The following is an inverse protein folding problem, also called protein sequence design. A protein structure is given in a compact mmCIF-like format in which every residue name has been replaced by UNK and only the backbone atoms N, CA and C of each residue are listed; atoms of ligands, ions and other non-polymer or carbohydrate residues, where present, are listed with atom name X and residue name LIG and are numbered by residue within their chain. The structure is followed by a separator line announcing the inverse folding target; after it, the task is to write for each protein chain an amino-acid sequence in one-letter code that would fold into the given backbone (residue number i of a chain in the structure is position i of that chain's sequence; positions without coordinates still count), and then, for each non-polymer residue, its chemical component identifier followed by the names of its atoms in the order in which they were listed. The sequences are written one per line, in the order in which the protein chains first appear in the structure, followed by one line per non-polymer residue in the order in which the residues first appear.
data_IF_110817540044
#
_entry.id   IF_110817540044
#
_cell.length_a   1.000
_cell.length_b   1.000
_cell.length_c   1.000
_cell.angle_alpha   90.00
_cell.angle_beta   90.00
_cell.angle_gamma   90.00
#
_symmetry.space_group_name_H-M   'P 1'
#
loop_
_entity.id
_entity.type
_entity.pdbx_description
1 polymer ?
#
# COMPACT_ATOMS: atom_id res chain seq x y z
N UNK A 1 17.37 -28.17 17.89
CA UNK A 1 16.84 -27.51 16.76
C UNK A 1 15.99 -28.21 16.36
N UNK A 2 15.06 -27.73 15.35
CA UNK A 2 14.22 -28.17 14.10
C UNK A 2 15.04 -27.99 13.05
N UNK A 3 14.94 -28.91 12.09
CA UNK A 3 15.70 -28.21 10.98
C UNK A 3 14.87 -29.23 9.65
N UNK A 4 14.57 -28.08 8.52
CA UNK A 4 13.55 -28.65 7.37
C UNK A 4 14.55 -28.09 6.47
N UNK A 5 15.18 -29.30 5.74
CA UNK A 5 16.13 -29.40 4.76
C UNK A 5 15.07 -28.99 3.19
N UNK A 6 15.87 -28.47 2.27
CA UNK A 6 14.87 -28.34 0.99
C UNK A 6 15.79 -28.02 -0.38
N UNK A 7 15.90 -27.80 -1.30
CA UNK A 7 16.66 -27.92 -2.41
C UNK A 7 16.01 -26.60 -3.52
N UNK A 8 16.78 -25.83 -3.75
CA UNK A 8 16.45 -25.21 -4.73
C UNK A 8 17.36 -25.73 -5.80
N UNK A 9 17.04 -26.03 -6.72
CA UNK A 9 17.50 -26.84 -8.43
C UNK A 9 18.41 -27.85 -7.45
N UNK A 10 19.57 -27.95 -7.84
CA UNK A 10 20.22 -28.90 -6.92
C UNK A 10 20.64 -28.80 -5.87
N UNK A 11 20.90 -27.38 -5.50
CA UNK A 11 21.51 -26.96 -3.99
C UNK A 11 20.79 -27.18 -2.67
N UNK A 12 21.61 -27.89 -2.04
CA UNK A 12 20.67 -27.74 -0.57
C UNK A 12 20.89 -26.65 0.54
N UNK A 13 19.83 -26.57 0.95
CA UNK A 13 19.31 -25.67 1.63
C UNK A 13 19.00 -25.98 2.54
N UNK A 14 19.07 -25.65 4.15
CA UNK A 14 18.61 -25.99 5.44
C UNK A 14 17.95 -24.63 6.38
N UNK A 15 16.35 -24.80 6.55
CA UNK A 15 15.83 -23.91 7.29
C UNK A 15 15.97 -24.57 9.27
N UNK A 16 16.11 -23.79 9.87
CA UNK A 16 16.42 -23.97 11.43
C UNK A 16 15.43 -23.18 12.13
N UNK A 17 15.06 -24.32 13.28
CA UNK A 17 14.47 -23.16 14.63
C UNK A 17 15.06 -23.89 15.87
N UNK A 18 15.71 -22.57 16.56
CA UNK A 18 16.09 -22.98 17.37
C UNK A 18 14.75 -23.17 18.59
N UNK A 19 14.97 -23.92 19.16
CA UNK A 19 14.12 -24.44 20.60
C UNK A 19 14.84 -24.35 22.03
N UNK A 20 15.90 -24.11 22.43
CA UNK A 20 16.73 -24.20 23.55
C UNK A 20 17.89 -23.34 23.50
N UNK A 21 18.59 -23.08 24.74
CA UNK A 21 19.59 -22.48 24.78
C UNK A 21 20.92 -22.74 24.07
N UNK A 22 21.35 -24.21 23.99
CA UNK A 22 22.25 -24.61 23.23
C UNK A 22 22.02 -24.69 21.42
N UNK A 23 20.69 -24.48 21.30
CA UNK A 23 20.64 -24.11 20.09
C UNK A 23 20.38 -22.52 19.57
N UNK A 24 20.59 -21.76 20.84
CA UNK A 24 20.63 -20.45 20.21
C UNK A 24 22.32 -19.77 20.33
N UNK A 25 22.94 -20.62 21.22
CA UNK A 25 24.63 -20.91 21.26
C UNK A 25 24.79 -21.15 19.76
N UNK A 26 24.22 -22.27 18.95
CA UNK A 26 24.58 -22.75 17.72
C UNK A 26 24.44 -21.58 16.94
N UNK A 27 22.95 -20.70 16.79
CA UNK A 27 22.62 -19.79 16.01
C UNK A 27 24.07 -18.63 15.90
N UNK A 28 24.32 -18.06 17.35
CA UNK A 28 24.99 -17.08 17.87
C UNK A 28 26.42 -17.94 17.00
N UNK A 29 26.85 -18.74 17.32
CA UNK A 29 28.17 -19.37 16.74
C UNK A 29 28.34 -18.51 14.80
N UNK A 30 27.18 -19.35 14.42
CA UNK A 30 26.44 -19.25 13.14
C UNK A 30 26.48 -17.88 12.56
N UNK A 31 25.95 -16.82 13.38
CA UNK A 31 25.89 -15.25 13.60
C UNK A 31 26.79 -14.92 13.42
N UNK A 32 27.81 -15.21 14.43
CA UNK A 32 29.17 -14.74 14.96
C UNK A 32 29.90 -14.70 13.61
N UNK A 33 30.02 -15.77 12.45
CA UNK A 33 30.67 -16.31 11.53
C UNK A 33 30.85 -15.41 10.36
N UNK A 34 29.42 -14.77 10.26
CA UNK A 34 28.64 -14.21 9.16
C UNK A 34 27.96 -12.68 9.42
N UNK A 35 27.92 -12.23 10.66
CA UNK A 35 27.97 -11.09 10.83
C UNK A 35 27.87 -9.68 9.65
N UNK A 36 29.57 -9.72 9.68
CA UNK A 36 30.22 -8.65 8.21
C UNK A 36 29.81 -9.12 6.81
N UNK A 37 28.98 -10.15 6.72
CA UNK A 37 28.79 -10.48 5.33
C UNK A 37 26.85 -9.71 5.20
N UNK A 38 26.51 -9.99 4.08
CA UNK A 38 25.18 -10.07 3.50
C UNK A 38 24.54 -10.99 3.59
N UNK A 39 23.57 -10.12 4.98
CA UNK A 39 22.45 -11.11 5.37
C UNK A 39 21.00 -11.03 5.13
N UNK A 40 20.62 -11.97 5.28
CA UNK A 40 18.67 -12.23 4.66
C UNK A 40 18.48 -11.69 5.53
N UNK A 41 17.02 -11.04 5.42
CA UNK A 41 16.05 -10.77 7.18
C UNK A 41 15.13 -10.58 6.29
N UNK A 42 13.84 -10.66 7.25
CA UNK A 42 12.92 -11.23 7.51
C UNK A 42 11.84 -11.25 8.70
N UNK A 43 10.95 -10.85 8.53
CA UNK A 43 10.15 -10.91 9.69
C UNK A 43 8.37 -11.63 9.62
N UNK A 44 7.66 -12.54 10.46
CA UNK A 44 6.38 -12.79 10.35
C UNK A 44 5.63 -11.89 11.16
N UNK A 45 4.28 -11.35 10.78
CA UNK A 45 3.72 -11.09 11.98
C UNK A 45 1.93 -11.14 11.84
N UNK A 46 1.16 -11.01 12.96
CA UNK A 46 -0.17 -11.09 12.68
C UNK A 46 -0.94 -11.08 11.87
N UNK A 47 -0.29 -9.82 10.46
CA UNK A 47 -0.87 -9.64 9.74
C UNK A 47 -0.33 -8.34 8.65
N UNK A 48 -0.85 -7.57 7.65
CA UNK A 48 -0.02 -6.47 7.11
C UNK A 48 -0.17 -5.01 7.92
N UNK A 49 -1.36 -5.08 8.37
CA UNK A 49 -1.87 -3.62 9.21
C UNK A 49 -0.79 -4.08 10.42
N UNK A 50 0.47 -3.21 10.40
CA UNK A 50 1.26 -2.75 11.59
C UNK A 50 0.80 -2.01 12.70
N UNK A 51 0.25 -1.10 12.33
CA UNK A 51 -0.43 -0.19 13.20
C UNK A 51 -1.35 -0.61 14.21
N UNK A 52 -2.19 -1.48 13.54
CA UNK A 52 -3.44 -2.30 14.70
C UNK A 52 -2.75 -2.61 15.85
N UNK A 53 -3.70 -2.31 17.02
CA UNK A 53 -3.55 -3.07 18.21
C UNK A 53 -3.43 -4.36 18.38
N UNK A 54 -3.90 -5.69 17.57
CA UNK A 54 -3.57 -6.78 16.99
C UNK A 54 -2.63 -7.69 16.37
N UNK A 55 -2.15 -6.63 15.99
CA UNK A 55 -0.79 -6.65 15.51
C UNK A 55 0.31 -7.17 16.23
N UNK A 56 1.06 -8.20 15.92
CA UNK A 56 2.37 -8.62 17.06
C UNK A 56 3.28 -8.84 16.03
N UNK A 57 4.58 -9.20 16.22
CA UNK A 57 5.67 -9.66 15.73
C UNK A 57 5.59 -11.30 16.14
N UNK A 58 5.86 -12.37 15.69
CA UNK A 58 6.00 -13.62 15.54
C UNK A 58 7.08 -14.48 15.83
N UNK A 59 7.94 -14.03 14.15
CA UNK A 59 9.28 -14.62 13.89
C UNK A 59 10.31 -13.59 13.63
N UNK A 60 11.36 -13.57 13.78
CA UNK A 60 12.15 -13.19 12.97
C UNK A 60 13.55 -13.63 12.42
N UNK A 61 13.57 -13.52 10.92
CA UNK A 61 14.35 -15.23 10.12
C UNK A 61 15.36 -13.68 9.97
N UNK A 62 16.76 -14.93 9.85
CA UNK A 62 18.27 -14.48 9.49
C UNK A 62 18.71 -15.42 8.35
N UNK A 63 19.35 -15.08 7.37
CA UNK A 63 19.57 -16.08 6.48
C UNK A 63 20.83 -15.96 5.94
N UNK A 64 21.90 -16.85 5.23
CA UNK A 64 22.70 -16.96 4.20
C UNK A 64 22.37 -17.15 2.88
N UNK A 65 23.15 -17.64 1.79
CA UNK A 65 22.57 -18.38 0.60
C UNK A 65 21.91 -19.50 0.65
N UNK A 66 22.63 -20.34 2.20
CA UNK A 66 22.55 -22.06 2.21
C UNK A 66 21.40 -22.40 3.76
N UNK A 67 21.78 -21.27 4.27
CA UNK A 67 21.04 -21.15 6.04
C UNK A 67 20.33 -20.71 6.28
N UNK A 68 18.96 -20.70 6.63
CA UNK A 68 18.11 -19.69 7.01
C UNK A 68 17.77 -20.24 8.69
N UNK A 69 17.34 -19.40 9.38
CA UNK A 69 17.56 -19.56 10.71
C UNK A 69 15.64 -19.07 11.34
N UNK A 70 15.13 -19.10 12.34
CA UNK A 70 13.86 -18.62 12.46
C UNK A 70 13.63 -18.63 13.68
N UNK A 71 13.71 -17.26 14.16
CA UNK A 71 13.64 -16.36 15.58
C UNK A 71 12.27 -17.12 16.20
N UNK A 72 11.88 -17.52 16.59
CA UNK A 72 10.22 -17.29 17.36
C UNK A 72 10.17 -16.53 18.55
N UNK A 73 10.16 -15.27 18.25
CA UNK A 73 10.19 -14.38 19.04
C UNK A 73 8.65 -14.24 19.64
N UNK A 74 7.66 -14.54 19.63
CA UNK A 74 6.64 -14.39 20.40
C UNK A 74 6.63 -15.76 21.09
N UNK A 75 7.56 -16.85 21.43
CA UNK A 75 7.75 -17.74 22.23
C UNK A 75 8.13 -17.45 23.95
N UNK A 76 9.01 -15.97 23.84
CA UNK A 76 9.42 -15.33 24.90
C UNK A 76 10.52 -14.56 24.91
N UNK A 77 10.84 -14.20 26.06
CA UNK A 77 11.81 -12.70 25.95
C UNK A 77 13.31 -13.39 25.56
N UNK A 78 13.52 -14.45 25.88
CA UNK A 78 14.41 -15.29 25.38
C UNK A 78 14.85 -15.08 23.58
N UNK A 79 14.04 -15.46 23.34
CA UNK A 79 14.00 -15.23 21.55
C UNK A 79 13.72 -13.96 21.14
N UNK A 80 12.82 -13.16 21.84
CA UNK A 80 12.70 -11.79 21.49
C UNK A 80 14.10 -11.24 21.67
N UNK A 81 14.97 -11.69 22.90
CA UNK A 81 16.18 -10.43 22.71
C UNK A 81 17.28 -10.97 22.17
N UNK A 82 16.72 -12.32 21.22
CA UNK A 82 18.42 -12.83 20.58
C UNK A 82 18.00 -12.07 19.24
N UNK A 83 16.73 -12.34 18.73
CA UNK A 83 16.52 -11.53 17.27
C UNK A 83 16.80 -10.15 17.69
N UNK A 84 16.58 -9.55 18.46
CA UNK A 84 16.86 -7.86 18.61
C UNK A 84 18.28 -7.79 18.70
N UNK A 85 18.87 -7.89 19.60
CA UNK A 85 20.47 -8.27 19.35
C UNK A 85 21.13 -9.26 17.60
N UNK A 86 20.75 -9.91 17.19
CA UNK A 86 21.15 -10.19 16.03
C UNK A 86 20.60 -9.57 14.87
N UNK A 87 19.91 -8.47 14.97
CA UNK A 87 19.73 -7.47 13.96
C UNK A 87 20.73 -6.15 14.42
N UNK A 88 21.21 -5.92 15.75
CA UNK A 88 22.16 -4.74 16.26
C UNK A 88 23.42 -5.47 15.53
N UNK A 89 23.65 -6.47 15.81
CA UNK A 89 24.58 -6.73 15.26
C UNK A 89 25.30 -7.19 13.52
N UNK A 90 24.27 -7.16 12.94
CA UNK A 90 24.94 -7.32 11.54
C UNK A 90 24.96 -6.17 10.63
N UNK A 91 26.31 -6.35 10.15
CA UNK A 91 26.29 -5.04 9.40
C UNK A 91 26.09 -4.73 7.95
N UNK A 92 25.46 -5.61 7.47
CA UNK A 92 24.30 -5.73 6.23
C UNK A 92 23.37 -6.35 6.11
N UNK A 93 22.33 -6.19 6.69
CA UNK A 93 20.91 -6.64 6.62
C UNK A 93 20.24 -6.58 5.07
N UNK A 94 19.80 -7.82 4.63
CA UNK A 94 19.51 -7.53 2.98
C UNK A 94 17.60 -8.16 3.30
N UNK A 95 17.08 -7.07 2.98
CA UNK A 95 15.58 -7.49 3.42
C UNK A 95 14.97 -7.32 1.54
N UNK A 96 13.36 -7.67 1.62
CA UNK A 96 12.60 -7.00 0.23
C UNK A 96 11.67 -6.63 0.64
N UNK A 97 11.58 -5.31 0.36
CA UNK A 97 10.54 -4.38 0.92
C UNK A 97 11.02 -3.90 2.41
N UNK A 98 11.74 -3.86 2.04
CA UNK A 98 12.72 -3.33 3.91
C UNK A 98 11.75 -2.22 5.00
N UNK A 99 10.96 -1.89 4.20
CA UNK A 99 10.28 -0.65 4.87
C UNK A 99 9.12 -0.94 5.71
N UNK A 100 8.32 -2.06 5.29
CA UNK A 100 7.55 -3.12 6.09
C UNK A 100 8.62 -3.74 7.21
N UNK A 101 9.21 -4.72 7.26
CA UNK A 101 10.06 -5.54 8.59
C UNK A 101 10.99 -4.10 9.15
N UNK A 102 11.28 -2.80 8.73
CA UNK A 102 11.96 -2.08 9.55
C UNK A 102 10.93 -1.18 10.41
N UNK A 103 9.95 -1.13 10.05
CA UNK A 103 8.65 -0.67 10.99
C UNK A 103 7.82 -1.57 12.10
N UNK A 104 8.13 -2.79 11.43
CA UNK A 104 7.35 -3.61 12.66
C UNK A 104 9.00 -4.04 13.68
N UNK A 105 10.10 -3.96 13.40
CA UNK A 105 11.05 -4.00 14.37
C UNK A 105 11.07 -3.11 14.88
N UNK A 106 10.62 -1.45 14.80
CA UNK A 106 11.06 -0.16 15.73
C UNK A 106 9.75 -0.34 16.84
N UNK A 107 8.35 -1.28 16.03
CA UNK A 107 7.20 -1.12 17.06
C UNK A 107 6.84 -2.09 18.06
N UNK A 108 7.82 -3.34 17.71
CA UNK A 108 7.59 -4.70 18.24
C UNK A 108 9.18 -5.05 18.63
N UNK A 109 9.91 -4.62 18.37
CA UNK A 109 11.37 -5.18 19.00
C UNK A 109 12.39 -4.36 19.74
N UNK A 110 11.65 -2.48 19.63
CA UNK A 110 12.65 -1.39 20.44
C UNK A 110 13.83 -1.44 19.52
N UNK A 111 13.47 -1.36 18.38
CA UNK A 111 14.80 -1.02 17.51
C UNK A 111 14.85 -0.05 15.94
N UNK A 112 14.80 1.27 16.48
CA UNK A 112 14.60 2.50 15.86
C UNK A 112 15.04 2.04 14.56
N UNK A 113 14.14 2.62 13.43
CA UNK A 113 14.29 2.26 11.87
C UNK A 113 15.39 3.08 11.47
N UNK A 114 15.80 4.27 12.27
CA UNK A 114 17.02 5.08 12.62
C UNK A 114 18.35 4.33 12.74
N UNK A 115 18.56 3.48 13.28
CA UNK A 115 19.14 2.58 13.40
C UNK A 115 19.82 1.66 12.53
N UNK A 116 18.82 1.11 11.62
CA UNK A 116 18.57 0.47 10.61
C UNK A 116 19.05 0.81 9.58
N UNK A 117 17.86 1.83 8.84
CA UNK A 117 17.78 2.24 7.70
C UNK A 117 19.66 2.34 6.87
N UNK A 118 20.52 2.59 7.48
CA UNK A 118 21.88 3.07 7.58
C UNK A 118 22.64 1.55 7.00
N UNK A 119 22.09 0.77 7.14
CA UNK A 119 23.24 -0.25 6.80
C UNK A 119 22.33 -1.03 5.47
N UNK A 120 20.83 -0.88 5.81
CA UNK A 120 20.11 -2.35 4.91
C UNK A 120 20.49 -1.60 3.29
N UNK A 121 20.44 -3.20 2.66
CA UNK A 121 19.61 -3.48 1.22
C UNK A 121 18.71 -4.12 0.95
N UNK A 122 17.85 -3.34 0.42
CA UNK A 122 16.19 -3.60 -0.16
C UNK A 122 16.61 -4.20 -1.73
N UNK A 123 16.17 -5.27 -1.75
CA UNK A 123 16.28 -6.55 -2.74
C UNK A 123 14.68 -5.61 -4.22
N UNK A 124 14.18 -5.17 -3.56
CA UNK A 124 12.94 -4.10 -4.06
C UNK A 124 13.07 -3.24 -4.65
N UNK A 125 13.52 -2.07 -4.13
CA UNK A 125 14.63 -1.23 -5.07
C UNK A 125 15.31 -1.35 -5.72
N UNK A 126 16.59 -2.58 -5.40
CA UNK A 126 17.57 -2.74 -6.71
C UNK A 126 16.49 -3.39 -8.31
N UNK A 127 15.73 -4.13 -7.75
CA UNK A 127 14.64 -5.66 -8.76
C UNK A 127 14.21 -3.78 -9.62
N UNK A 128 14.01 -2.88 -9.59
CA UNK A 128 12.82 -1.78 -10.10
C UNK A 128 13.79 -1.24 -10.56
N UNK A 129 15.41 -0.55 -9.75
CA UNK A 129 16.49 0.01 -10.71
C UNK A 129 17.16 -0.58 -11.84
N UNK A 130 16.77 -2.48 -12.05
CA UNK A 130 17.45 -3.22 -12.93
C UNK A 130 16.11 -2.92 -14.25
N UNK A 131 14.86 -3.47 -13.97
CA UNK A 131 14.00 -2.88 -14.79
C UNK A 131 12.47 -2.91 -14.15
N UNK A 132 12.20 -1.29 -14.08
CA UNK A 132 11.33 -0.68 -13.75
C UNK A 132 9.97 -0.81 -13.95
N UNK A 133 9.84 -1.85 -15.28
CA UNK A 133 8.18 -2.27 -15.54
C UNK A 133 7.59 -3.88 -14.75
N UNK A 134 6.19 -3.31 -14.59
CA UNK A 134 5.50 -3.92 -13.72
C UNK A 134 5.14 -5.16 -15.13
N UNK A 135 4.30 -6.15 -14.59
CA UNK A 135 4.28 -7.68 -15.34
C UNK A 135 3.38 -7.14 -16.52
N UNK A 136 2.63 -6.58 -16.55
CA UNK A 136 1.50 -6.27 -17.03
C UNK A 136 2.43 -5.15 -18.40
N UNK A 137 3.26 -4.57 -18.24
CA UNK A 137 4.42 -4.10 -19.20
C UNK A 137 4.83 -4.55 -19.55
N UNK A 138 5.57 -5.95 -19.14
CA UNK A 138 6.46 -6.59 -20.08
C UNK A 138 7.49 -6.65 -19.49
N UNK A 139 7.78 -6.29 -18.16
CA UNK A 139 8.29 -6.32 -16.92
C UNK A 139 8.70 -7.97 -16.28
N UNK A 140 9.52 -7.92 -15.20
CA UNK A 140 9.51 -9.32 -14.49
C UNK A 140 8.30 -8.83 -13.73
N UNK A 141 8.39 -7.30 -13.17
CA UNK A 141 7.85 -7.36 -12.06
C UNK A 141 8.66 -7.10 -10.69
N UNK A 142 8.24 -6.57 -9.32
CA UNK A 142 9.41 -6.71 -8.62
C UNK A 142 8.40 -7.57 -7.07
N UNK A 143 7.89 -7.88 -7.21
CA UNK A 143 7.49 -8.75 -5.75
C UNK A 143 8.29 -10.13 -5.63
N UNK A 144 8.88 -10.46 -4.60
CA UNK A 144 9.65 -11.76 -4.10
C UNK A 144 9.16 -12.82 -5.19
N UNK A 145 8.07 -13.11 -4.86
CA UNK A 145 7.57 -14.34 -5.72
C UNK A 145 7.95 -14.28 -6.91
N UNK A 146 7.72 -13.19 -8.09
CA UNK A 146 7.65 -12.77 -9.48
C UNK A 146 9.47 -13.23 -9.73
N UNK A 147 10.04 -12.48 -8.62
CA UNK A 147 11.55 -12.45 -8.94
C UNK A 147 12.36 -13.80 -8.36
N UNK A 148 11.99 -14.40 -7.85
CA UNK A 148 12.42 -15.71 -7.77
C UNK A 148 12.16 -16.61 -8.58
N UNK A 149 10.84 -16.45 -9.24
CA UNK A 149 10.56 -17.41 -10.72
C UNK A 149 11.37 -17.04 -11.80
N UNK A 150 11.66 -15.72 -12.12
CA UNK A 150 12.62 -15.37 -12.86
C UNK A 150 13.89 -15.71 -12.70
N UNK A 151 14.73 -15.24 -11.15
CA UNK A 151 16.27 -15.10 -11.30
C UNK A 151 16.75 -16.34 -10.59
N UNK A 152 15.92 -17.20 -9.86
CA UNK A 152 16.16 -18.46 -9.07
C UNK A 152 15.36 -19.46 -9.67
N UNK A 153 14.29 -20.03 -9.11
CA UNK A 153 13.56 -21.40 -9.73
C UNK A 153 12.09 -20.73 -9.32
N UNK A 154 11.71 -21.06 -10.42
CA UNK A 154 10.30 -21.27 -11.03
C UNK A 154 10.00 -22.22 -10.07
N UNK A 155 10.37 -23.41 -9.80
CA UNK A 155 9.61 -24.55 -8.67
C UNK A 155 9.40 -23.76 -7.42
N UNK A 156 10.20 -23.21 -6.88
CA UNK A 156 10.68 -22.47 -5.61
C UNK A 156 9.32 -21.39 -5.12
N UNK A 157 9.69 -20.76 -6.26
CA UNK A 157 8.13 -19.54 -6.58
C UNK A 157 6.63 -20.26 -6.29
N UNK A 158 6.61 -21.31 -7.04
CA UNK A 158 5.02 -22.17 -7.01
C UNK A 158 4.87 -22.58 -5.26
N UNK A 159 5.79 -23.36 -5.05
CA UNK A 159 6.23 -24.45 -3.93
C UNK A 159 6.05 -23.83 -2.74
N UNK A 160 6.87 -22.89 -2.50
CA UNK A 160 7.18 -22.18 -1.26
C UNK A 160 6.50 -21.00 -0.84
N UNK A 161 6.31 -20.07 -2.18
CA UNK A 161 5.82 -18.78 -2.01
C UNK A 161 3.90 -19.23 -1.89
N UNK A 162 4.22 -20.76 -2.63
CA UNK A 162 2.36 -20.67 -2.11
C UNK A 162 1.79 -21.42 -0.87
N UNK A 163 3.12 -21.95 -0.32
CA UNK A 163 2.18 -22.44 1.20
C UNK A 163 1.41 -21.44 1.95
N UNK A 164 1.54 -20.51 2.04
CA UNK A 164 0.73 -19.78 2.83
C UNK A 164 -0.81 -19.53 1.76
N UNK A 165 -0.94 -19.67 0.79
CA UNK A 165 -1.84 -20.01 -0.12
C UNK A 165 -3.01 -21.22 -0.15
N UNK A 166 -2.03 -22.08 0.31
CA UNK A 166 -3.00 -23.66 0.66
C UNK A 166 -3.40 -23.43 1.76
N UNK A 167 -2.33 -22.79 2.76
CA UNK A 167 -2.97 -22.98 4.70
C UNK A 167 -4.37 -21.92 4.34
N UNK A 168 -4.44 -21.11 3.60
CA UNK A 168 -5.69 -20.43 4.06
C UNK A 168 -6.91 -21.03 3.32
N UNK A 169 -6.43 -21.86 2.03
CA UNK A 169 -7.58 -22.69 1.20
C UNK A 169 -7.69 -23.87 2.33
N UNK A 170 -6.62 -24.81 3.11
CA UNK A 170 -7.28 -25.90 4.03
C UNK A 170 -8.05 -25.46 5.47
N UNK A 171 -7.46 -24.04 5.70
CA UNK A 171 -8.42 -23.50 7.15
C UNK A 171 -9.18 -22.96 7.16
N UNK A 172 -9.68 -23.01 5.48
CA UNK A 172 -10.87 -22.26 5.10
C UNK A 172 -11.38 -20.73 5.59
N UNK A 173 -10.44 -19.97 4.96
CA UNK A 173 -9.57 -18.90 5.80
C UNK A 173 -9.57 -17.86 4.40
N UNK A 174 -8.79 -16.53 4.66
CA UNK A 174 -8.33 -15.56 3.49
C UNK A 174 -6.57 -15.56 3.82
N UNK A 175 -6.44 -15.01 2.88
CA UNK A 175 -4.55 -14.88 3.21
C UNK A 175 -4.18 -13.79 3.93
N UNK A 176 -5.43 -12.98 4.00
CA UNK A 176 -5.11 -11.70 5.10
C UNK A 176 -5.54 -12.61 6.43
N UNK A 177 -5.94 -13.20 6.87
CA UNK A 177 -6.64 -14.17 8.04
C UNK A 177 -5.48 -15.03 8.58
N UNK A 178 -5.17 -15.56 8.02
CA UNK A 178 -4.24 -17.48 8.21
C UNK A 178 -3.09 -16.84 9.16
N UNK A 179 -2.19 -15.74 8.57
CA UNK A 179 -1.03 -15.18 9.61
C UNK A 179 -1.24 -15.02 11.04
N UNK A 180 -2.32 -14.76 11.09
CA UNK A 180 -3.08 -14.44 12.70
C UNK A 180 -3.66 -16.09 13.26
N UNK A 181 -3.70 -16.81 12.45
CA UNK A 181 -4.46 -18.01 12.89
C UNK A 181 -3.76 -19.36 12.72
N UNK A 182 -2.78 -19.37 12.22
CA UNK A 182 -2.03 -20.47 12.08
C UNK A 182 -0.82 -20.81 13.32
N UNK A 183 -0.56 -21.96 13.72
CA UNK A 183 0.26 -21.76 14.84
C UNK A 183 1.53 -21.70 14.13
N UNK A 184 2.19 -21.26 15.05
CA UNK A 184 3.78 -20.76 14.68
C UNK A 184 4.33 -21.86 14.37
N UNK A 185 4.57 -23.32 15.26
CA UNK A 185 4.97 -24.57 14.59
C UNK A 185 4.95 -25.26 13.66
N UNK A 186 3.51 -24.72 12.22
CA UNK A 186 3.14 -25.83 11.61
C UNK A 186 4.72 -25.65 10.69
N UNK A 187 4.91 -26.49 9.97
CA UNK A 187 6.01 -26.99 9.16
C UNK A 187 5.92 -25.52 7.58
N UNK A 188 5.02 -25.48 7.11
CA UNK A 188 5.24 -24.69 6.37
C UNK A 188 5.29 -23.30 6.42
N UNK A 189 4.52 -22.44 7.51
CA UNK A 189 4.59 -21.90 7.86
C UNK A 189 6.35 -21.03 8.17
N UNK A 190 6.82 -22.41 8.71
CA UNK A 190 7.97 -22.10 9.28
C UNK A 190 9.06 -22.12 8.05
N UNK A 191 8.69 -22.98 6.90
CA UNK A 191 9.32 -23.33 5.67
C UNK A 191 9.43 -21.94 4.89
N UNK A 192 7.94 -21.44 4.99
CA UNK A 192 7.72 -20.12 4.13
C UNK A 192 8.79 -18.96 4.92
N UNK A 193 8.88 -18.98 5.77
CA UNK A 193 9.46 -17.68 6.71
C UNK A 193 11.25 -17.99 6.64
N UNK A 194 11.35 -19.23 7.00
CA UNK A 194 12.92 -19.29 6.90
C UNK A 194 13.75 -19.42 5.58
N UNK A 195 12.96 -19.57 4.62
CA UNK A 195 13.21 -19.63 2.89
C UNK A 195 13.62 -18.39 2.47
N UNK A 196 12.62 -17.01 3.16
CA UNK A 196 12.59 -15.85 2.21
C UNK A 196 14.16 -14.85 2.59
N UNK A 197 14.36 -15.46 3.73
CA UNK A 197 16.04 -14.78 3.87
C UNK A 197 17.04 -14.92 3.14
N UNK A 198 17.00 -16.35 2.82
CA UNK A 198 17.63 -17.08 1.71
C UNK A 198 17.31 -16.45 0.61
N UNK A 199 16.24 -16.56 -0.04
CA UNK A 199 16.10 -16.10 -1.67
C UNK A 199 16.50 -14.54 -1.64
N UNK A 200 16.24 -13.91 -0.13
CA UNK A 200 16.65 -12.60 -0.59
C UNK A 200 17.63 -12.48 -0.97
N UNK A 201 18.64 -12.78 -0.02
CA UNK A 201 20.09 -13.06 -0.36
C UNK A 201 20.46 -13.74 -1.45
N UNK A 202 20.04 -14.43 -2.27
CA UNK A 202 20.21 -15.27 -3.54
C UNK A 202 19.84 -14.04 -4.74
N UNK A 203 18.87 -13.80 -4.12
CA UNK A 203 18.14 -12.21 -5.53
C UNK A 203 19.26 -10.94 -5.30
N UNK A 204 19.47 -11.24 -4.34
CA UNK A 204 20.50 -9.43 -4.05
C UNK A 204 21.90 -9.98 -5.57
N UNK A 205 22.47 -11.16 -5.09
CA UNK A 205 23.57 -11.35 -6.00
C UNK A 205 23.22 -11.42 -7.38
N UNK A 206 21.65 -11.98 -7.96
CA UNK A 206 21.13 -11.68 -8.97
C UNK A 206 21.10 -10.42 -9.72
N UNK A 207 20.32 -9.88 -8.52
CA UNK A 207 19.93 -8.49 -9.00
C UNK A 207 20.85 -7.26 -9.26
N UNK A 208 21.50 -7.33 -8.46
CA UNK A 208 22.42 -5.97 -7.97
C UNK A 208 24.06 -5.72 -9.09
N UNK A 209 23.76 -7.07 -9.96
CA UNK A 209 25.14 -7.33 -11.29
C UNK A 209 23.90 -6.39 -12.30
N UNK A 210 22.88 -6.62 -12.34
CA UNK A 210 21.78 -6.03 -13.44
C UNK A 210 21.50 -4.66 -13.38
N UNK A 211 21.44 -4.22 -11.75
CA UNK A 211 21.31 -2.30 -11.82
C UNK A 211 22.84 -1.78 -13.35
N UNK A 212 21.72 -0.94 -14.23
CA UNK A 212 22.64 -0.36 -15.12
C UNK A 212 23.67 0.79 -14.45
N UNK A 213 24.82 1.15 -14.58
CA UNK A 213 26.12 1.65 -14.61
C UNK A 213 25.55 2.99 -14.24
N UNK A 214 24.68 3.57 -14.53
CA UNK A 214 24.92 4.98 -14.79
C UNK A 214 23.70 5.21 -13.87
N UNK A 215 22.76 3.93 -13.59
CA UNK A 215 21.63 3.91 -12.22
C UNK A 215 22.06 3.92 -10.93
N UNK A 216 23.51 3.09 -10.77
CA UNK A 216 23.88 2.40 -9.43
C UNK A 216 24.34 3.57 -8.26
N UNK A 217 24.19 4.86 -8.31
CA UNK A 217 24.21 5.73 -7.73
C UNK A 217 22.80 6.61 -7.10
N UNK A 218 21.74 5.54 -7.79
CA UNK A 218 20.32 5.67 -7.46
C UNK A 218 20.35 4.80 -5.95
N UNK A 219 20.77 3.79 -6.38
CA UNK A 219 20.69 2.85 -5.17
C UNK A 219 20.90 3.29 -3.66
N UNK A 220 21.76 4.17 -3.33
CA UNK A 220 21.59 4.84 -2.08
C UNK A 220 20.78 6.10 -2.06
N UNK A 221 19.73 6.83 -2.79
CA UNK A 221 19.22 7.63 -2.87
C UNK A 221 17.71 7.15 -2.96
N UNK A 222 17.24 5.40 -3.29
CA UNK A 222 16.30 5.22 -3.34
C UNK A 222 15.94 4.83 -2.38
N UNK A 223 17.31 4.33 -1.30
CA UNK A 223 16.97 3.65 0.33
C UNK A 223 16.58 5.25 1.42
N UNK A 224 16.97 5.80 0.74
CA UNK A 224 16.83 7.14 1.31
C UNK A 224 15.78 7.54 1.27
N UNK A 225 15.07 7.85 0.47
CA UNK A 225 13.43 8.05 0.02
C UNK A 225 12.79 6.83 0.60
N UNK A 226 13.22 5.55 0.71
CA UNK A 226 12.39 4.63 1.38
C UNK A 226 12.23 5.10 2.84
N UNK A 227 13.34 5.12 3.20
CA UNK A 227 13.90 5.55 4.71
C UNK A 227 12.99 6.98 5.32
N UNK A 228 13.17 7.95 4.28
CA UNK A 228 11.91 8.97 4.45
C UNK A 228 10.78 8.85 4.33
N UNK A 229 10.11 8.15 3.20
CA UNK A 229 8.58 7.71 3.43
C UNK A 229 8.17 6.98 4.53
N UNK A 230 8.93 5.71 5.13
CA UNK A 230 8.48 4.74 6.66
C UNK A 230 8.63 5.67 7.44
N UNK A 231 9.14 6.69 7.72
CA UNK A 231 8.50 7.80 8.72
C UNK A 231 7.67 8.96 8.65
N UNK A 232 7.16 9.18 7.20
CA UNK A 232 6.36 9.56 7.06
C UNK A 232 4.81 8.54 7.04
N UNK A 233 4.82 7.43 6.86
CA UNK A 233 3.79 6.42 7.05
C UNK A 233 4.08 5.90 9.22
N UNK A 234 4.97 6.31 9.60
CA UNK A 234 5.45 5.57 10.62
C UNK A 234 4.48 6.68 11.53
N UNK A 235 4.61 8.37 10.83
CA UNK A 235 3.83 9.52 11.85
C UNK A 235 2.57 9.12 11.73
N UNK A 236 2.00 8.76 10.31
CA UNK A 236 0.62 9.18 9.78
C UNK A 236 -0.08 10.24 9.35
N UNK A 237 -1.43 10.76 9.48
CA UNK A 237 -2.46 11.79 10.11
C UNK A 237 -3.48 11.61 10.82
N UNK A 238 -3.69 12.32 11.72
CA UNK A 238 -4.71 12.26 12.59
C UNK A 238 -5.89 13.00 11.97
N UNK A 239 -7.00 11.89 12.05
CA UNK A 239 -8.49 11.86 11.67
C UNK A 239 -8.90 12.41 13.05
N UNK A 240 -9.83 13.58 12.08
CA UNK A 240 -11.09 13.97 13.14
C UNK A 240 -12.00 12.89 13.07
N UNK A 241 -12.77 11.99 13.88
CA UNK A 241 -12.70 10.87 14.18
C UNK A 241 -14.47 11.49 14.32
N UNK A 242 -14.76 12.61 15.03
CA UNK A 242 -16.02 12.87 14.92
C UNK A 242 -16.96 13.79 13.77
N UNK A 243 -16.03 14.60 13.26
CA UNK A 243 -16.45 14.56 12.48
C UNK A 243 -16.60 13.92 10.62
N UNK A 244 -15.61 12.78 10.53
CA UNK A 244 -15.83 11.63 10.07
C UNK A 244 -16.66 10.65 10.02
N UNK A 245 -17.39 10.50 11.19
CA UNK A 245 -18.30 10.19 11.66
C UNK A 245 -20.09 10.53 10.82
N UNK A 246 -19.61 12.05 11.19
CA UNK A 246 -20.86 12.33 10.99
C UNK A 246 -21.18 13.04 9.34
N UNK A 247 -19.75 12.85 8.86
CA UNK A 247 -19.85 12.94 7.18
C UNK A 247 -20.47 11.37 6.86
N UNK A 248 -19.99 10.12 7.12
CA UNK A 248 -20.04 9.16 7.11
C UNK A 248 -21.98 9.07 7.26
N UNK A 249 -22.37 9.60 8.23
CA UNK A 249 -23.66 9.72 8.17
C UNK A 249 -24.69 10.49 7.29
N UNK A 250 -24.23 11.49 6.87
CA UNK A 250 -24.75 12.75 5.96
C UNK A 250 -24.25 11.77 4.78
N UNK A 251 -23.71 11.44 4.11
CA UNK A 251 -23.48 10.40 3.20
C UNK A 251 -23.86 9.16 2.41
N UNK A 252 -24.32 8.61 4.35
CA UNK A 252 -25.11 7.40 3.87
C UNK A 252 -27.13 8.00 3.49
N UNK A 253 -27.54 9.42 4.00
CA UNK A 253 -28.88 9.93 4.08
C UNK A 253 -28.68 10.15 2.61
N UNK A 254 -27.72 10.64 1.88
CA UNK A 254 -27.77 11.08 0.74
C UNK A 254 -27.83 10.18 -0.33
N UNK A 255 -27.49 8.90 -0.06
CA UNK A 255 -27.16 7.69 -0.89
C UNK A 255 -28.59 7.08 -0.41
N UNK A 256 -29.60 7.12 0.36
CA UNK A 256 -30.33 6.41 0.45
C UNK A 256 -31.87 7.43 -0.41
N UNK A 257 -31.52 8.96 0.00
CA UNK A 257 -32.59 9.59 -0.69
C UNK A 257 -32.42 9.47 -1.96
N UNK A 258 -31.50 9.52 -2.16
CA UNK A 258 -31.19 9.66 -3.95
C UNK A 258 -31.21 8.24 -4.57
N UNK A 259 -31.57 6.81 -4.48
CA UNK A 259 -32.13 5.82 -4.20
C UNK A 259 -33.50 5.87 -4.29
N UNK A 260 -34.16 6.35 -3.15
CA UNK A 260 -35.95 6.37 -2.60
C UNK A 260 -36.13 7.38 -4.45
N UNK A 261 -35.34 8.26 -4.48
CA UNK A 261 -35.85 8.79 -5.36
C UNK A 261 -35.82 7.86 -6.77
N UNK A 262 -34.87 7.03 -7.61
CA UNK A 262 -34.43 6.12 -8.49
C UNK A 262 -35.76 5.08 -8.53
N UNK A 263 -36.08 4.43 -6.90
CA UNK A 263 -36.81 3.29 -7.06
C UNK A 263 -38.51 3.97 -7.08
N UNK A 264 -38.96 5.40 -6.54
CA UNK A 264 -40.05 5.85 -6.34
C UNK A 264 -40.72 6.54 -7.63
N UNK A 265 -39.78 7.04 -8.12
CA UNK A 265 -39.81 7.78 -9.58
C UNK A 265 -39.72 7.11 -10.78
N UNK A 266 -38.87 6.03 -11.11
CA UNK A 266 -38.48 5.39 -12.35
C UNK A 266 -38.42 3.92 -12.49
N UNK A 267 -38.41 3.12 -11.05
CA UNK A 267 -38.95 1.53 -11.02
C UNK A 267 -37.47 1.04 -10.89
N UNK A 268 -36.52 1.83 -10.81
CA UNK A 268 -34.92 1.34 -10.31
C UNK A 268 -34.41 1.04 -9.35
N UNK A 269 -34.88 -0.59 -8.97
CA UNK A 269 -34.54 -1.22 -7.63
C UNK A 269 -32.99 -1.03 -7.24
N UNK A 270 -32.23 -0.80 -8.15
CA UNK A 270 -30.57 -0.38 -8.05
C UNK A 270 -29.96 0.17 -9.69
N UNK A 271 -29.17 1.53 -8.81
CA UNK A 271 -28.61 2.60 -9.46
C UNK A 271 -27.45 1.70 -9.97
N UNK A 272 -26.72 0.41 -9.22
CA UNK A 272 -25.85 -0.12 -10.08
C UNK A 272 -26.17 -0.86 -11.18
N UNK A 273 -27.14 -1.44 -11.35
CA UNK A 273 -27.39 -2.28 -12.71
C UNK A 273 -27.47 -0.99 -13.49
N UNK A 274 -26.57 -1.28 -14.38
CA UNK A 274 -26.83 -0.43 -15.91
C UNK A 274 -27.32 -0.64 -16.48
N UNK A 275 -28.40 -1.89 -16.88
CA UNK A 275 -30.08 -2.12 -17.42
C UNK A 275 -30.60 -1.85 -17.11
N UNK A 276 -30.99 -1.60 -15.93
CA UNK A 276 -32.05 -1.00 -15.17
C UNK A 276 -32.10 0.80 -15.23
N UNK A 277 -31.06 1.18 -15.08
CA UNK A 277 -31.10 2.83 -15.90
C UNK A 277 -31.07 2.78 -17.14
N UNK A 278 -30.64 2.13 -18.17
CA UNK A 278 -30.68 2.07 -19.18
C UNK A 278 -32.31 1.62 -19.79
N UNK A 279 -33.23 1.13 -19.11
CA UNK A 279 -34.37 0.59 -19.23
C UNK A 279 -35.22 1.73 -19.11
N UNK A 280 -35.00 2.51 -18.11
CA UNK A 280 -35.91 3.50 -17.40
C UNK A 280 -35.53 5.10 -17.80
N UNK A 281 -34.38 4.96 -18.70
CA UNK A 281 -33.77 6.29 -19.49
C UNK A 281 -34.87 5.91 -20.82
N UNK A 282 -35.01 5.01 -21.42
CA UNK A 282 -35.72 4.46 -22.77
C UNK A 282 -37.00 4.62 -22.64
N UNK A 283 -37.73 4.18 -21.18
CA UNK A 283 -38.63 4.51 -20.92
C UNK A 283 -39.33 5.87 -20.63
N UNK A 284 -38.31 6.85 -20.59
CA UNK A 284 -38.28 8.19 -20.74
C UNK A 284 -38.41 9.40 -21.69
N UNK A 285 -38.03 7.99 -22.87
CA UNK A 285 -37.82 8.34 -24.61
C UNK A 285 -36.18 8.74 -25.14
N UNK A 286 -34.93 8.30 -23.93
CA UNK A 286 -33.77 8.88 -24.61
C UNK A 286 -33.81 7.92 -25.32
N UNK A 287 -32.93 7.97 -26.57
CA UNK A 287 -32.85 6.55 -27.53
C UNK A 287 -31.19 6.79 -27.15
N UNK A 288 -30.58 5.77 -27.05
CA UNK A 288 -29.17 5.33 -27.33
C UNK A 288 -28.26 5.24 -28.21
N UNK A 289 -27.47 5.37 -28.60
CA UNK A 289 -26.61 5.53 -29.74
C UNK A 289 -25.61 4.95 -29.48
N UNK A 290 -24.71 5.41 -28.51
CA UNK A 290 -23.75 4.05 -27.97
C UNK A 290 -23.89 2.97 -27.28
N UNK A 291 -22.81 1.78 -27.60
CA UNK A 291 -23.19 0.39 -26.94
C UNK A 291 -21.81 -0.09 -26.69
N UNK A 292 -21.43 -0.71 -25.60
CA UNK A 292 -20.65 -1.18 -24.85
C UNK A 292 -19.68 -2.50 -25.83
N UNK A 293 -18.74 -2.81 -25.51
CA UNK A 293 -18.37 -3.99 -26.65
C UNK A 293 -18.86 -5.20 -26.20
N UNK A 294 -20.14 -5.34 -25.54
CA UNK A 294 -21.01 -6.20 -24.98
C UNK A 294 -21.97 -6.40 -25.47
N UNK A 295 -22.64 -4.99 -26.36
CA UNK A 295 -23.49 -4.80 -26.73
C UNK A 295 -24.58 -4.34 -25.63
N UNK A 296 -24.43 -4.14 -24.48
CA UNK A 296 -25.19 -3.44 -24.09
C UNK A 296 -25.46 -1.85 -24.04
N UNK A 297 -26.97 -1.34 -23.31
CA UNK A 297 -26.70 0.28 -23.84
C UNK A 297 -25.82 0.55 -22.69
N UNK A 298 -24.89 2.07 -22.96
CA UNK A 298 -24.15 2.46 -22.10
C UNK A 298 -24.44 3.63 -21.63
N UNK A 299 -24.42 3.18 -20.15
CA UNK A 299 -24.76 3.98 -19.26
C UNK A 299 -23.57 4.28 -19.31
N UNK A 300 -22.89 5.40 -19.05
CA UNK A 300 -21.44 6.14 -18.25
C UNK A 300 -21.73 7.54 -17.71
N UNK A 301 -20.76 7.91 -17.14
CA UNK A 301 -20.93 9.30 -16.49
C UNK A 301 -21.02 10.52 -17.63
N UNK A 302 -20.35 10.19 -18.74
CA UNK A 302 -20.35 11.28 -19.70
C UNK A 302 -22.10 10.95 -20.38
N UNK A 303 -22.94 10.11 -20.30
CA UNK A 303 -23.81 9.89 -21.12
C UNK A 303 -24.73 10.62 -19.74
N UNK A 304 -24.48 10.52 -18.55
CA UNK A 304 -25.52 10.84 -17.40
C UNK A 304 -25.33 12.57 -16.85
N UNK A 305 -23.64 13.06 -17.25
CA UNK A 305 -23.33 14.16 -16.80
C UNK A 305 -24.07 15.03 -18.21
N UNK A 306 -24.63 14.32 -19.28
CA UNK A 306 -25.18 15.46 -20.69
C UNK A 306 -26.35 15.24 -20.20
N UNK A 307 -27.17 15.06 -19.32
CA UNK A 307 -28.42 14.48 -18.94
C UNK A 307 -28.83 15.97 -17.66
N UNK A 308 -28.07 15.86 -16.87
CA UNK A 308 -27.99 16.91 -15.77
C UNK A 308 -28.57 18.55 -16.23
N UNK A 309 -29.28 18.99 -15.97
CA UNK A 309 -29.52 20.26 -15.76
C UNK A 309 -29.77 20.95 -14.24
N UNK A 310 -29.51 21.98 -13.81
CA UNK A 310 -29.36 22.95 -12.63
C UNK A 310 -31.09 22.52 -11.83
N UNK A 311 -32.06 22.30 -12.26
CA UNK A 311 -32.90 22.06 -11.99
C UNK A 311 -34.08 21.04 -12.35
N UNK A 312 -33.69 19.90 -12.26
CA UNK A 312 -34.28 18.32 -13.01
C UNK A 312 -35.89 18.68 -12.86
N UNK A 313 -37.15 18.73 -14.13
CA UNK A 313 -37.95 17.84 -13.58
C UNK A 313 -37.90 16.70 -13.42
N UNK A 314 -39.16 16.77 -11.82
CA UNK A 314 -39.37 15.52 -11.57
C UNK A 314 -39.87 14.58 -12.88
N UNK A 315 -39.91 13.44 -12.56
CA UNK A 315 -40.07 12.72 -13.27
C UNK A 315 -38.81 12.32 -14.67
N UNK A 316 -38.43 13.40 -14.95
CA UNK A 316 -37.59 13.34 -16.21
C UNK A 316 -36.21 12.69 -16.34
N UNK A 317 -35.72 12.56 -17.09
CA UNK A 317 -33.90 12.03 -17.37
C UNK A 317 -33.31 12.84 -16.74
N UNK A 318 -33.28 13.72 -16.52
CA UNK A 318 -32.23 14.62 -15.98
C UNK A 318 -32.19 14.55 -14.23
N UNK A 319 -33.91 14.00 -14.25
CA UNK A 319 -34.20 14.13 -12.47
C UNK A 319 -33.52 12.42 -11.91
N UNK A 320 -33.76 11.37 -12.54
CA UNK A 320 -32.87 9.79 -13.03
C UNK A 320 -31.49 9.96 -13.44
N UNK A 321 -30.95 11.00 -13.90
CA UNK A 321 -29.38 11.35 -14.08
C UNK A 321 -28.79 11.73 -13.18
N UNK A 322 -29.45 12.99 -11.90
CA UNK A 322 -29.47 13.29 -10.63
C UNK A 322 -29.24 12.13 -9.75
N UNK A 323 -30.79 11.73 -9.49
CA UNK A 323 -30.59 10.67 -8.49
C UNK A 323 -29.54 9.63 -8.42
N UNK A 324 -29.16 8.76 -9.77
CA UNK A 324 -28.00 7.84 -10.08
C UNK A 324 -26.58 8.26 -9.94
N UNK A 325 -26.33 9.31 -10.20
CA UNK A 325 -25.30 9.97 -10.41
C UNK A 325 -24.73 10.80 -8.67
N UNK A 326 -26.02 10.71 -7.61
CA UNK A 326 -25.80 11.43 -6.39
C UNK A 326 -25.25 10.06 -5.56
N UNK A 327 -26.37 9.02 -5.82
CA UNK A 327 -26.52 8.00 -4.78
C UNK A 327 -24.71 7.21 -5.25
N UNK A 328 -24.18 7.09 -6.41
CA UNK A 328 -23.55 6.35 -6.45
C UNK A 328 -21.83 6.94 -6.50
N UNK A 329 -22.14 8.60 -6.38
CA UNK A 329 -21.52 9.48 -5.72
C UNK A 329 -21.11 9.48 -4.09
N UNK A 330 -22.16 9.41 -3.71
CA UNK A 330 -22.36 9.45 -2.27
C UNK A 330 -21.57 8.16 -1.37
N UNK A 331 -22.28 7.20 -2.17
CA UNK A 331 -21.84 5.85 -1.73
C UNK A 331 -20.27 5.36 -2.25
N UNK A 332 -19.76 6.07 -3.18
CA UNK A 332 -18.43 6.08 -3.52
C UNK A 332 -17.52 6.77 -2.72
N UNK A 333 -17.97 8.19 -2.05
CA UNK A 333 -17.48 8.44 -1.09
C UNK A 333 -17.41 8.40 0.27
N UNK A 334 -18.47 7.92 0.37
CA UNK A 334 -18.61 6.87 1.67
C UNK A 334 -17.67 5.75 2.18
N UNK A 335 -17.73 4.79 1.46
CA UNK A 335 -16.90 3.39 1.81
C UNK A 335 -15.47 3.43 0.79
N UNK A 336 -15.10 3.94 -0.11
CA UNK A 336 -13.80 4.53 -0.40
C UNK A 336 -12.99 5.34 0.88
N UNK A 337 -13.44 6.24 1.10
CA UNK A 337 -12.86 7.37 1.63
C UNK A 337 -12.96 7.40 3.20
N UNK A 338 -14.32 7.63 3.31
CA UNK A 338 -14.96 7.57 4.88
C UNK A 338 -14.53 6.45 5.40
N UNK A 339 -15.47 5.11 4.97
CA UNK A 339 -15.15 3.76 5.71
C UNK A 339 -13.58 3.06 5.90
N UNK A 340 -12.46 3.34 4.39
CA UNK A 340 -11.71 3.12 4.47
C UNK A 340 -10.47 3.76 5.54
N UNK A 341 -10.71 5.24 6.01
CA UNK A 341 -10.05 5.93 6.77
C UNK A 341 -10.28 5.41 8.21
N UNK A 342 -11.61 5.37 8.40
CA UNK A 342 -12.21 4.77 10.01
C UNK A 342 -11.14 3.03 9.70
N UNK A 343 -11.60 2.84 9.15
CA UNK A 343 -11.46 0.97 9.19
C UNK A 343 -9.60 1.17 9.42
N UNK A 344 -8.97 1.93 8.65
CA UNK A 344 -7.26 1.64 8.80
C UNK A 344 -6.61 2.89 10.31
N UNK A 345 -7.39 3.26 10.90
CA UNK A 345 -6.86 3.92 11.70
C UNK A 345 -6.71 3.43 13.25
N UNK A 346 -5.38 3.60 13.72
CA UNK A 346 -5.02 3.29 14.80
C UNK A 346 -5.78 3.92 16.05
N UNK A 347 -5.87 3.23 17.21
CA UNK A 347 -6.12 3.41 18.66
C UNK A 347 -5.86 5.00 19.14
N UNK A 348 -4.80 5.73 18.32
CA UNK A 348 -4.84 7.24 18.83
C UNK A 348 -5.44 7.88 17.79
N UNK A 349 -6.73 7.72 16.94
CA UNK A 349 -6.96 8.04 15.53
C UNK A 349 -6.31 8.57 14.73
N UNK A 350 -5.10 8.09 14.10
CA UNK A 350 -4.01 8.03 12.82
C UNK A 350 -4.26 7.17 12.42
N UNK A 351 -4.17 7.40 10.89
CA UNK A 351 -4.11 6.75 9.58
C UNK A 351 -2.81 6.75 9.43
N UNK A 352 -2.43 5.26 8.81
CA UNK A 352 -0.82 5.22 8.41
C UNK A 352 -1.04 4.86 6.88
N UNK A 353 -0.20 5.66 6.23
CA UNK A 353 -0.58 5.40 4.38
C UNK A 353 0.48 4.30 4.20
N UNK A 354 0.79 3.35 3.08
CA UNK A 354 1.90 3.12 2.14
C UNK A 354 2.44 3.60 1.26
N UNK A 355 3.11 4.13 1.78
CA UNK A 355 3.97 5.08 0.65
C UNK A 355 5.04 4.31 0.01
N UNK A 356 4.47 3.77 -1.32
CA UNK A 356 5.85 3.12 -2.24
C UNK A 356 6.39 4.31 -2.97
N UNK A 357 7.77 4.31 -2.74
CA UNK A 357 8.57 5.58 -3.72
C UNK A 357 8.71 4.99 -5.23
N UNK A 358 8.77 3.91 -5.69
CA UNK A 358 9.27 3.19 -6.99
C UNK A 358 8.17 2.03 -7.17
N UNK A 359 6.89 2.79 -7.18
CA UNK A 359 5.66 2.07 -7.92
C UNK A 359 5.52 2.64 -9.36
N UNK A 360 5.63 3.48 -9.60
CA UNK A 360 4.96 4.00 -11.03
C UNK A 360 6.36 3.58 -11.74
N UNK A 361 6.53 3.29 -13.28
CA UNK A 361 7.76 3.14 -14.05
C UNK A 361 7.99 4.41 -13.79
N UNK A 362 7.79 5.73 -13.71
CA UNK A 362 7.90 7.16 -13.51
C UNK A 362 8.60 7.60 -12.24
N UNK A 363 8.90 6.63 -11.91
CA UNK A 363 9.58 6.45 -10.47
C UNK A 363 8.29 7.55 -9.33
N UNK A 364 7.24 7.99 -9.94
CA UNK A 364 6.32 8.59 -9.07
C UNK A 364 5.74 7.84 -8.04
N UNK A 365 6.00 8.54 -6.66
CA UNK A 365 5.14 7.52 -5.38
C UNK A 365 4.09 7.71 -5.71
N UNK A 366 3.78 6.17 -5.13
CA UNK A 366 2.10 5.62 -5.01
C UNK A 366 1.82 5.19 -3.48
N UNK A 367 0.38 5.60 -3.26
CA UNK A 367 -0.20 5.32 -1.68
C UNK A 367 -1.01 4.12 -2.23
N UNK A 368 -0.73 3.00 -1.11
CA UNK A 368 -1.78 1.80 -0.97
C UNK A 368 -2.30 1.75 0.19
N UNK A 369 -2.95 0.68 0.72
CA UNK A 369 -3.66 0.26 1.90
C UNK A 369 -4.90 1.35 2.11
N UNK A 370 -4.70 3.05 1.51
CA UNK A 370 -5.88 4.21 2.75
C UNK A 370 -5.53 4.70 0.97
N UNK A 371 -6.73 4.97 0.31
CA UNK A 371 -7.19 5.92 -1.20
C UNK A 371 -6.32 7.69 -0.96
N UNK A 372 -5.45 7.80 0.07
CA UNK A 372 -5.17 9.06 0.53
C UNK A 372 -4.99 9.99 -1.09
N UNK A 373 -4.33 9.24 -2.16
CA UNK A 373 -4.03 10.01 -3.45
C UNK A 373 -5.26 9.83 -4.20
N UNK A 374 -6.66 9.31 -4.03
CA UNK A 374 -7.45 9.39 -4.86
C UNK A 374 -8.61 10.35 -4.22
N UNK A 375 -8.40 11.13 -3.00
CA UNK A 375 -9.24 12.26 -2.37
C UNK A 375 -9.91 13.16 -3.55
N UNK A 376 -10.91 13.52 -3.55
CA UNK A 376 -11.25 14.42 -4.89
C UNK A 376 -10.23 15.93 -4.27
N UNK A 377 -9.97 16.48 -5.31
CA UNK A 377 -9.58 17.61 -5.12
C UNK A 377 -10.34 18.46 -5.59
N UNK A 378 -10.87 19.17 -5.05
CA UNK A 378 -11.93 20.07 -5.40
C UNK A 378 -13.52 20.93 -4.51
N UNK A 379 -14.47 21.80 -4.78
CA UNK A 379 -15.39 22.28 -4.12
C UNK A 379 -16.06 21.79 -3.61
N UNK A 380 -16.12 20.40 -4.16
CA UNK A 380 -17.15 19.45 -3.86
C UNK A 380 -17.27 18.91 -2.68
N UNK A 381 -16.47 19.46 -1.67
CA UNK A 381 -16.76 19.11 -0.47
C UNK A 381 -17.42 20.28 0.54
N UNK A 382 -17.23 21.83 0.17
CA UNK A 382 -18.08 22.65 0.12
C UNK A 382 -19.13 22.79 -0.32
N UNK A 383 -19.63 22.39 -1.17
CA UNK A 383 -20.57 22.71 -2.16
C UNK A 383 -21.85 22.51 -1.58
N UNK A 384 -21.54 20.80 -1.19
CA UNK A 384 -22.43 20.25 -0.38
C UNK A 384 -23.17 21.00 0.95
N UNK A 385 -21.86 21.28 1.36
CA UNK A 385 -22.26 21.79 3.08
C UNK A 385 -23.13 23.42 2.85
N UNK A 386 -23.17 24.09 1.76
CA UNK A 386 -23.48 25.27 1.76
C UNK A 386 -24.68 25.43 1.06
N UNK A 387 -25.36 24.30 0.35
CA UNK A 387 -26.43 24.70 -0.19
C UNK A 387 -27.75 24.67 0.62
N UNK A 388 -27.59 24.09 1.50
CA UNK A 388 -28.74 24.02 3.00
C UNK A 388 -28.44 25.14 4.10
N UNK A 389 -27.89 26.51 3.40
CA UNK A 389 -27.80 27.97 4.33
C UNK A 389 -27.88 29.20 3.37
N UNK A 390 -29.12 28.99 3.29
CA UNK A 390 -29.19 30.55 2.69
C UNK A 390 -30.54 30.99 2.46
N UNK A 391 -31.27 31.13 3.46
CA UNK A 391 -32.08 32.08 3.40
C UNK A 391 -31.30 33.50 3.12
N UNK A 392 -30.93 34.14 1.82
CA UNK A 392 -30.61 35.33 1.44
C UNK A 392 -31.69 36.32 2.20
N UNK A 393 -30.89 37.02 2.82
CA UNK A 393 -31.44 38.78 2.85
C UNK A 393 -30.20 39.30 1.64
N UNK A 394 -31.04 40.64 0.94
CA UNK A 394 -30.06 41.02 0.14
C UNK A 394 -29.22 41.86 0.85
N UNK A 395 -27.82 42.14 0.21
CA UNK A 395 -26.82 43.28 0.36
C UNK A 395 -26.05 43.17 -1.24
N UNK A 396 -26.10 43.87 -2.15
CA UNK A 396 -25.33 43.91 -3.07
C UNK A 396 -24.08 43.97 -2.60
N UNK A 397 -23.14 43.78 -3.38
CA UNK A 397 -21.60 44.07 -2.82
C UNK A 397 -20.79 43.70 -4.67
N UNK A 398 -20.39 44.60 -5.08
CA UNK A 398 -20.01 44.88 -6.71
C UNK A 398 -18.36 44.04 -6.55
N UNK A 399 -18.30 43.25 -7.17
CA UNK A 399 -16.84 43.01 -8.26
C UNK A 399 -16.01 43.96 -8.32
N UNK A 400 -14.97 44.04 -7.54
CA UNK A 400 -13.43 44.47 -7.86
C UNK A 400 -12.67 43.34 -7.44
N UNK A 401 -11.63 42.66 -8.69
CA UNK A 401 -10.73 42.09 -8.96
C UNK A 401 -9.60 42.69 -7.96
N UNK A 402 -8.85 42.27 -7.51
CA UNK A 402 -7.77 43.22 -6.96
C UNK A 402 -6.40 42.11 -6.95
N UNK A 403 -5.46 42.33 -7.83
CA UNK A 403 -4.01 41.98 -7.47
C UNK A 403 -3.40 41.07 -6.20
N UNK A 404 -3.18 39.90 -6.43
CA UNK A 404 -2.30 39.19 -5.32
C UNK A 404 -0.67 39.83 -5.20
N UNK A 405 -0.68 40.92 -4.39
CA UNK A 405 1.04 40.92 -4.01
C UNK A 405 0.87 41.48 -2.56
N UNK A 406 0.96 40.15 -1.76
CA UNK A 406 1.44 40.36 -0.35
C UNK A 406 2.67 39.31 0.11
N UNK A 407 3.47 38.35 -0.06
CA UNK A 407 4.10 37.61 0.69
C UNK A 407 5.66 38.15 0.77
N UNK A 408 5.93 39.29 1.21
CA UNK A 408 7.33 39.41 1.97
C UNK A 408 7.04 39.98 3.24
N UNK A 409 7.51 39.08 3.68
CA UNK A 409 8.43 39.08 5.20
C UNK A 409 8.42 37.86 6.16
N UNK A 410 9.49 37.34 6.04
CA UNK A 410 10.19 36.79 6.88
C UNK A 410 11.69 36.97 6.96
N UNK A 411 12.54 37.30 8.05
CA UNK A 411 14.23 37.60 8.17
C UNK A 411 14.40 36.80 9.02
N UNK A 412 14.65 35.44 7.96
CA UNK A 412 16.15 34.68 8.19
C UNK A 412 16.05 34.07 6.84
N UNK A 413 17.62 33.17 6.50
CA UNK A 413 18.10 32.99 5.42
C UNK A 413 18.24 34.52 4.57
N UNK A 414 18.83 34.84 4.67
CA UNK A 414 20.33 35.83 3.89
C UNK A 414 21.68 35.23 3.91
N UNK A 415 21.89 33.94 2.65
CA UNK A 415 23.36 34.23 2.26
C UNK A 415 23.27 32.84 1.42
N UNK A 416 23.63 33.28 -0.13
CA UNK A 416 23.94 32.70 -1.23
C UNK A 416 22.89 32.55 -2.16
N UNK A 417 22.98 33.85 -2.39
CA UNK A 417 22.54 33.92 -4.16
C UNK A 417 23.28 34.47 -4.50
N UNK A 418 24.11 33.37 -5.98
CA UNK A 418 24.97 34.41 -6.84
C UNK A 418 24.63 33.38 -8.57
N UNK A 419 23.91 34.26 -9.48
CA UNK A 419 23.46 33.19 -10.52
C UNK A 419 24.90 33.59 -11.08
N UNK A 420 25.06 32.10 -11.84
CA UNK A 420 26.03 31.91 -13.00
C UNK A 420 24.87 31.57 -13.87
N UNK A 421 25.74 31.87 -15.48
CA UNK A 421 24.42 32.39 -16.88
C UNK A 421 24.22 31.38 -17.08
N UNK A 422 22.99 31.33 -17.78
CA UNK A 422 22.45 30.25 -18.85
C UNK A 422 23.01 29.89 -19.91
N UNK A 423 23.25 28.63 -20.63
CA UNK A 423 24.02 28.01 -21.98
C UNK A 423 22.35 28.30 -22.61
N UNK A 424 22.33 27.97 -23.93
CA UNK A 424 21.55 27.56 -24.71
C UNK A 424 21.64 26.51 -25.49
N UNK A 425 20.42 25.47 -24.94
CA UNK A 425 20.54 23.83 -25.77
C UNK A 425 19.98 24.50 -27.41
N UNK A 426 21.01 23.90 -28.03
CA UNK A 426 20.63 23.42 -29.67
C UNK A 426 19.64 22.18 -29.94
N UNK A 427 18.94 22.03 -30.86
CA UNK A 427 18.01 20.95 -30.29
C UNK A 427 18.66 20.41 -32.10
N UNK A 428 18.84 19.27 -32.04
CA UNK A 428 18.57 18.04 -33.16
C UNK A 428 18.63 16.84 -32.70
#
# INVERSE_FOLDING_TARGET
MREYPYRIGSEPVTVRVPENDEDLATFWEWLTAVAELPIGVDSETTGLDIYADTNRLRTVQFGSEWDGWVIPVEKGSKFYQAARLALERLEHPVLHNAAFDLQVFDRHLEMPMEQLWSKVTDTRIIAHLADPRGQEEGGTGHGLEQLIREHIDPVVADEVKGLMARLAKEHKTTKDRIWSSIGIDHPDYTMYAGMDPILAIRLYWKLNPLVPHYSRHLIGYEHKLAEICSYMERAGFKLDVEYTLDLRTRLTIEEEEAVWHAETFFDVDSVNSSEQVADALEGLGHRFTEFTNTGKRKVDKKLLDSLLTDTPEVGSPGHLAAAVTEAKRARKWRTTWIDGFLKGMDSNGRVHPSILPLRARTARMSIQGIPAQTLPSGIGWYGAALSQTRAKPSLAWTTRRKNYECWRHCPAIQLCEKPSPRMPIFIR
#
